data_IF_313670387443
#
_entry.id   IF_313670387443
#
_cell.length_a   1.000
_cell.length_b   1.000
_cell.length_c   1.000
_cell.angle_alpha   90.00
_cell.angle_beta   90.00
_cell.angle_gamma   90.00
#
_symmetry.space_group_name_H-M   'P 1'
#
loop_
_entity.id
_entity.type
_entity.pdbx_description
1 polymer ?
#
# COMPACT_ATOMS: atom_id res chain seq x y z
N UNK A 1 -9.58 22.19 1.69
CA UNK A 1 -8.76 21.96 1.58
C UNK A 1 -7.58 22.53 0.28
N UNK A 2 -7.13 24.13 0.97
CA UNK A 2 -6.27 24.31 -0.47
C UNK A 2 -5.17 23.34 -0.65
N UNK A 3 -4.58 23.42 -1.87
CA UNK A 3 -3.09 22.75 -2.03
C UNK A 3 -2.19 22.66 -1.45
N UNK A 4 -1.60 23.84 -0.90
CA UNK A 4 -0.52 24.25 0.15
C UNK A 4 -0.52 23.60 1.51
N UNK A 5 -1.91 23.25 1.53
CA UNK A 5 -2.33 22.87 3.37
C UNK A 5 -1.94 21.11 3.00
N UNK A 6 -2.81 20.51 1.83
CA UNK A 6 -3.18 19.02 1.66
C UNK A 6 -1.28 18.86 1.25
N UNK A 7 -0.23 19.84 0.32
CA UNK A 7 1.08 19.13 0.38
C UNK A 7 1.61 19.27 1.57
N UNK A 8 1.44 20.19 2.74
CA UNK A 8 2.11 20.19 4.18
C UNK A 8 1.88 18.96 4.48
N UNK A 9 0.15 18.56 4.50
CA UNK A 9 0.23 17.34 6.02
C UNK A 9 0.10 16.15 4.92
N UNK A 10 0.52 16.19 3.64
CA UNK A 10 0.86 14.76 3.31
C UNK A 10 1.99 14.41 3.69
N UNK A 11 2.88 15.70 2.96
CA UNK A 11 4.59 15.04 3.42
C UNK A 11 4.85 15.07 5.00
N UNK A 12 3.88 15.80 5.99
CA UNK A 12 4.28 15.24 7.21
C UNK A 12 3.61 13.77 7.23
N UNK A 13 2.72 13.15 6.80
CA UNK A 13 1.90 11.60 6.65
C UNK A 13 2.96 10.75 6.30
N UNK A 14 3.39 10.95 5.00
CA UNK A 14 4.30 9.98 4.01
C UNK A 14 5.69 9.98 5.49
N UNK A 15 6.40 11.40 6.03
CA UNK A 15 7.74 11.29 7.33
C UNK A 15 7.08 10.67 8.33
N UNK A 16 6.07 10.72 8.89
CA UNK A 16 5.83 9.75 10.13
C UNK A 16 5.50 8.30 10.08
N UNK A 17 5.28 7.81 8.73
CA UNK A 17 5.14 6.63 8.43
C UNK A 17 6.25 5.95 7.81
N UNK A 18 7.36 6.85 7.24
CA UNK A 18 8.73 6.06 7.25
C UNK A 18 9.63 6.54 8.78
N UNK A 19 8.89 6.73 9.67
CA UNK A 19 9.84 7.05 10.73
C UNK A 19 10.31 5.39 11.41
N UNK A 20 11.34 6.26 12.38
CA UNK A 20 12.05 4.41 12.95
C UNK A 20 10.93 3.84 14.02
N UNK A 21 9.62 4.17 14.21
CA UNK A 21 8.61 3.80 15.01
C UNK A 21 7.91 2.59 14.47
N UNK A 22 7.73 2.92 13.18
CA UNK A 22 6.98 2.44 12.22
C UNK A 22 7.26 1.06 12.00
N UNK A 23 9.05 1.53 11.29
CA UNK A 23 10.05 0.74 10.78
C UNK A 23 10.46 -0.35 11.99
N UNK A 24 9.87 -0.04 13.06
CA UNK A 24 10.60 -0.94 14.16
C UNK A 24 9.93 -2.03 13.95
N UNK A 25 8.86 -2.62 13.85
CA UNK A 25 8.05 -3.70 13.43
C UNK A 25 8.75 -4.62 12.62
N UNK A 26 8.23 -5.82 12.77
CA UNK A 26 8.89 -6.94 12.24
C UNK A 26 8.26 -6.96 10.58
N UNK A 27 6.73 -6.51 10.96
CA UNK A 27 5.81 -6.87 9.33
C UNK A 27 5.28 -5.33 9.23
N UNK A 28 5.60 -4.47 8.49
CA UNK A 28 5.09 -3.67 7.80
C UNK A 28 4.45 -3.39 6.07
N UNK A 29 3.19 -3.17 6.69
CA UNK A 29 2.33 -2.70 5.27
C UNK A 29 1.62 -1.51 4.49
N UNK A 30 2.30 -0.45 4.16
CA UNK A 30 2.02 0.92 3.31
C UNK A 30 1.28 0.65 2.35
N UNK A 31 -0.02 0.84 1.79
CA UNK A 31 -0.61 1.18 0.87
C UNK A 31 -1.06 2.47 0.54
N UNK A 32 -1.24 3.21 -0.76
CA UNK A 32 -1.38 4.57 -0.95
C UNK A 32 -0.31 5.38 -0.35
N UNK A 33 0.92 5.13 -0.51
CA UNK A 33 2.15 6.02 -0.05
C UNK A 33 2.64 6.86 -1.03
N UNK A 34 4.05 6.71 -0.97
CA UNK A 34 4.90 7.59 -2.37
C UNK A 34 5.02 7.22 -3.49
N UNK A 35 4.97 6.37 -3.87
CA UNK A 35 4.43 6.29 -5.80
C UNK A 35 3.17 6.53 -5.90
N UNK A 36 1.66 6.61 -4.82
CA UNK A 36 0.45 6.88 -5.51
C UNK A 36 0.68 8.51 -5.18
N UNK A 37 1.18 9.05 -4.14
CA UNK A 37 1.31 10.96 -4.03
C UNK A 37 1.62 11.34 -5.45
N UNK A 38 2.81 10.49 -6.18
CA UNK A 38 3.53 10.80 -7.28
C UNK A 38 2.38 10.71 -8.50
N UNK A 39 2.02 9.62 -8.25
CA UNK A 39 0.56 9.66 -9.36
C UNK A 39 -0.45 10.99 -9.08
N UNK A 40 -0.70 10.62 -8.06
CA UNK A 40 -2.61 11.30 -7.78
C UNK A 40 -2.19 12.89 -7.44
N UNK A 41 -1.38 13.37 -6.61
CA UNK A 41 -0.79 14.54 -6.60
C UNK A 41 -1.16 15.98 -7.59
N UNK A 42 0.25 15.41 -8.31
CA UNK A 42 -0.04 16.54 -9.57
C UNK A 42 -1.75 16.71 -10.46
N UNK A 43 -2.15 15.28 -10.52
CA UNK A 43 -3.50 15.49 -11.29
C UNK A 43 -4.59 15.48 -10.91
N UNK A 44 -4.60 15.53 -9.39
CA UNK A 44 -6.36 15.60 -8.63
C UNK A 44 -5.64 16.59 -7.85
N UNK A 45 -4.70 17.07 -7.00
CA UNK A 45 -4.58 17.60 -5.25
C UNK A 45 -4.21 19.11 -5.65
N UNK A 46 -3.30 19.05 -6.63
CA UNK A 46 -2.71 20.61 -7.18
C UNK A 46 -1.23 21.22 -6.85
N UNK A 47 -0.43 20.10 -7.12
CA UNK A 47 0.99 19.89 -6.31
C UNK A 47 1.63 19.07 -6.73
N UNK A 48 2.77 19.41 -6.48
CA UNK A 48 4.28 18.52 -6.69
C UNK A 48 4.21 17.83 -8.68
N UNK A 49 3.47 18.74 -9.39
CA UNK A 49 4.21 18.65 -10.62
C UNK A 49 5.35 18.30 -11.26
N UNK A 50 5.64 18.19 -12.37
CA UNK A 50 7.22 18.33 -12.76
C UNK A 50 7.91 19.56 -12.66
N UNK A 51 9.28 19.64 -11.74
CA UNK A 51 9.66 20.85 -11.69
C UNK A 51 9.10 21.91 -11.11
N UNK A 52 8.00 21.41 -10.08
CA UNK A 52 7.26 22.40 -9.39
C UNK A 52 8.02 22.36 -7.79
N UNK A 53 7.80 23.12 -6.62
CA UNK A 53 8.02 23.10 -5.38
C UNK A 53 7.27 21.78 -4.51
N UNK A 54 8.06 20.83 -4.10
CA UNK A 54 7.72 19.63 -3.90
C UNK A 54 7.04 18.35 -4.83
N UNK A 55 8.04 19.00 -5.90
CA UNK A 55 7.82 17.47 -6.99
C UNK A 55 7.60 16.22 -6.49
N UNK A 56 6.73 15.47 -6.76
CA UNK A 56 6.35 14.32 -5.76
C UNK A 56 6.97 12.84 -6.66
N UNK A 57 7.17 12.91 -8.15
CA UNK A 57 8.54 12.09 -8.37
C UNK A 57 9.60 12.13 -7.79
N UNK A 58 10.39 13.02 -7.15
CA UNK A 58 11.66 13.67 -6.52
C UNK A 58 11.05 13.16 -5.45
N UNK A 59 10.36 13.09 -5.08
CA UNK A 59 10.26 13.25 -3.43
C UNK A 59 9.78 12.17 -3.11
N UNK A 60 9.07 11.23 -3.82
CA UNK A 60 9.35 9.22 -3.65
C UNK A 60 10.69 8.84 -3.80
N UNK A 61 11.52 9.97 -4.41
CA UNK A 61 12.75 8.79 -4.66
C UNK A 61 13.82 9.11 -3.39
N UNK A 62 13.30 10.45 -2.62
CA UNK A 62 13.92 10.78 -1.40
C UNK A 62 13.26 9.73 -0.06
N UNK A 63 11.89 9.67 0.12
CA UNK A 63 11.38 8.44 0.84
C UNK A 63 12.14 7.08 0.42
N UNK A 64 12.35 6.75 -0.97
CA UNK A 64 12.57 5.45 -0.85
C UNK A 64 14.34 5.23 -1.24
N UNK A 65 14.94 6.27 -0.33
CA UNK A 65 16.22 6.44 -0.12
C UNK A 65 16.26 5.81 1.41
N UNK A 66 15.51 6.35 2.07
CA UNK A 66 14.90 6.57 3.58
C UNK A 66 14.70 5.13 3.64
N UNK A 67 13.31 4.39 3.04
CA UNK A 67 13.26 3.23 3.02
C UNK A 67 14.89 2.17 2.49
N UNK A 68 15.02 2.19 1.85
CA UNK A 68 16.89 1.62 1.35
C UNK A 68 17.62 1.40 2.69
N UNK A 69 17.74 2.73 3.30
CA UNK A 69 19.05 2.47 4.35
C UNK A 69 18.24 2.12 5.59
N UNK A 70 16.88 2.22 6.10
CA UNK A 70 16.41 1.48 7.53
C UNK A 70 15.67 -0.07 7.15
N UNK A 71 15.09 0.04 5.95
CA UNK A 71 14.33 -1.35 5.61
C UNK A 71 15.00 -1.85 4.44
N UNK A 72 15.95 -2.32 3.71
CA UNK A 72 16.56 -2.67 2.43
C UNK A 72 15.52 -3.91 2.00
N UNK A 73 14.84 -4.74 2.78
CA UNK A 73 14.33 -5.86 2.67
C UNK A 73 12.63 -5.68 2.46
N UNK A 74 12.33 -4.43 2.19
CA UNK A 74 10.82 -3.96 1.55
C UNK A 74 10.55 -4.44 0.47
N UNK A 75 9.67 -5.08 -0.36
CA UNK A 75 9.07 -5.76 -1.05
C UNK A 75 8.19 -4.88 -1.76
N UNK A 76 7.97 -4.34 -3.00
CA UNK A 76 7.14 -3.39 -4.00
C UNK A 76 6.28 -4.24 -4.69
N UNK A 77 5.04 -4.12 -4.28
CA UNK A 77 4.45 -4.57 -5.45
C UNK A 77 3.31 -3.78 -6.18
N UNK A 78 3.23 -3.75 -7.70
CA UNK A 78 3.02 -3.51 -8.49
C UNK A 78 1.64 -4.03 -8.56
N UNK A 79 0.14 -3.79 -8.31
CA UNK A 79 -0.91 -4.69 -8.58
C UNK A 79 -1.71 -3.72 -9.53
N UNK A 80 -1.64 -3.99 -10.90
CA UNK A 80 -2.17 -3.74 -12.02
C UNK A 80 -3.94 -4.68 -12.53
N UNK A 81 -4.34 -4.12 -13.88
CA UNK A 81 -4.84 -4.76 -14.63
C UNK A 81 -5.05 -4.03 -15.86
N UNK A 82 -5.41 -4.08 -16.77
CA UNK A 82 -6.40 -3.41 -17.58
C UNK A 82 -6.99 -2.70 -17.67
N UNK A 83 -6.99 -1.53 -18.46
CA UNK A 83 -7.85 -0.49 -18.46
C UNK A 83 -8.84 -1.04 -18.68
N UNK A 84 -10.16 -1.62 -19.49
CA UNK A 84 -11.12 -1.77 -19.70
C UNK A 84 -11.58 -2.75 -18.54
N UNK A 85 -11.03 -3.56 -17.83
CA UNK A 85 -11.47 -4.45 -16.43
C UNK A 85 -11.30 -3.42 -15.23
N UNK A 86 -10.75 -2.37 -15.30
CA UNK A 86 -10.74 -1.32 -14.25
C UNK A 86 -11.71 -0.42 -15.28
N UNK A 87 -12.64 -0.17 -15.63
CA UNK A 87 -13.44 0.58 -16.06
C UNK A 87 -14.82 -0.49 -15.97
N UNK A 88 -14.65 -1.47 -16.29
CA UNK A 88 -16.02 -2.05 -15.76
C UNK A 88 -15.73 -2.13 -14.67
N UNK A 89 -14.88 -2.76 -13.50
CA UNK A 89 -14.99 -2.50 -11.82
C UNK A 89 -15.99 -1.32 -11.43
N UNK A 90 -14.82 -0.01 -11.98
CA UNK A 90 -15.71 1.21 -11.62
C UNK A 90 -17.05 1.05 -12.00
N UNK A 91 -17.40 0.87 -13.37
CA UNK A 91 -19.18 0.90 -13.72
C UNK A 91 -19.74 -0.08 -12.90
N UNK A 92 -19.38 -1.50 -12.50
CA UNK A 92 -19.93 -2.38 -11.57
C UNK A 92 -20.16 -2.18 -10.13
N UNK A 93 -19.30 -1.33 -9.78
CA UNK A 93 -19.27 -0.74 -8.06
C UNK A 93 -18.64 0.19 -8.48
N UNK A 94 -19.54 1.56 -8.44
CA UNK A 94 -19.21 2.82 -9.24
C UNK A 94 -18.68 3.22 -7.15
N UNK A 95 -19.07 2.20 -6.59
CA UNK A 95 -18.73 3.09 -4.75
C UNK A 95 -18.33 2.29 -3.75
N UNK A 96 -17.49 1.29 -4.00
CA UNK A 96 -17.36 0.58 -2.62
C UNK A 96 -16.72 1.35 -1.91
N UNK A 97 -17.74 1.32 -0.58
CA UNK A 97 -17.57 2.00 0.60
C UNK A 97 -16.94 1.91 1.70
N UNK A 98 -15.85 2.69 1.96
CA UNK A 98 -15.75 2.43 3.49
C UNK A 98 -16.22 2.05 4.43
N UNK A 99 -15.80 1.48 5.34
CA UNK A 99 -16.17 1.12 6.45
C UNK A 99 -17.79 1.77 7.14
N UNK A 100 -17.84 3.23 6.70
CA UNK A 100 -18.37 4.47 7.37
C UNK A 100 -19.13 5.28 6.03
N UNK A 101 -18.97 4.85 5.08
CA UNK A 101 -19.98 5.16 3.51
C UNK A 101 -19.55 5.92 3.03
N UNK A 102 -17.92 6.95 3.10
CA UNK A 102 -17.53 7.86 3.04
C UNK A 102 -16.67 7.60 1.39
N UNK A 103 -16.52 9.25 1.14
CA UNK A 103 -16.71 9.26 -0.84
C UNK A 103 -15.99 8.48 -1.51
N UNK A 104 -16.10 8.74 -2.53
CA UNK A 104 -15.58 7.65 -4.19
C UNK A 104 -14.11 8.04 -4.59
N UNK A 105 -13.51 6.68 -4.77
CA UNK A 105 -12.01 6.94 -5.08
C UNK A 105 -11.58 7.98 -5.98
N UNK A 106 -10.54 8.74 -6.22
CA UNK A 106 -10.29 10.05 -6.73
C UNK A 106 -10.08 9.90 -8.57
N UNK A 107 -10.04 8.36 -8.84
CA UNK A 107 -9.66 7.89 -9.95
C UNK A 107 -10.83 8.24 -10.87
N UNK A 108 -10.70 9.07 -11.93
CA UNK A 108 -11.86 9.11 -13.33
C UNK A 108 -11.56 8.18 -14.24
N UNK A 109 -12.41 7.74 -14.75
CA UNK A 109 -12.40 6.56 -16.22
C UNK A 109 -11.86 6.99 -17.01
N UNK A 110 -11.57 8.96 -17.47
CA UNK A 110 -11.19 9.45 -18.58
C UNK A 110 -9.36 8.89 -18.22
N UNK A 111 -9.14 8.71 -16.92
CA UNK A 111 -7.83 9.24 -16.64
C UNK A 111 -7.01 7.86 -16.17
N UNK A 112 -8.05 6.38 -16.79
CA UNK A 112 -7.24 5.00 -16.30
C UNK A 112 -5.90 5.09 -17.20
N UNK A 113 -5.95 5.05 -18.13
CA UNK A 113 -4.47 4.53 -19.05
C UNK A 113 -3.95 5.41 -18.68
N UNK A 114 -3.88 6.95 -18.48
CA UNK A 114 -2.58 7.91 -17.65
C UNK A 114 -2.12 7.60 -16.31
N UNK A 115 -3.25 7.02 -15.98
CA UNK A 115 -2.85 6.64 -14.37
C UNK A 115 -2.03 5.37 -14.32
N UNK A 116 -2.46 4.39 -14.96
CA UNK A 116 -1.63 2.88 -15.57
C UNK A 116 -0.44 3.52 -15.71
N UNK A 117 -0.12 4.12 -16.63
CA UNK A 117 1.16 3.81 -17.27
C UNK A 117 2.03 5.56 -16.33
N UNK A 118 1.25 6.17 -15.71
CA UNK A 118 2.02 7.19 -14.67
C UNK A 118 2.58 6.17 -13.46
N UNK A 119 1.69 5.20 -13.01
CA UNK A 119 2.29 4.12 -12.01
C UNK A 119 3.12 2.98 -12.35
N UNK A 120 3.24 3.02 -13.67
CA UNK A 120 4.55 1.80 -14.78
C UNK A 120 5.67 2.72 -14.22
N UNK A 121 6.02 3.89 -14.64
CA UNK A 121 6.84 4.99 -14.58
C UNK A 121 7.58 5.04 -13.57
N UNK A 122 6.62 5.17 -12.24
CA UNK A 122 7.34 5.73 -10.72
C UNK A 122 7.40 4.49 -10.25
N UNK A 123 6.62 2.99 -11.00
CA UNK A 123 7.30 1.73 -10.52
C UNK A 123 8.71 1.27 -10.94
N UNK A 124 9.01 1.48 -12.29
CA UNK A 124 10.16 1.25 -13.24
C UNK A 124 11.40 2.18 -12.13
N UNK A 125 10.83 3.81 -11.77
CA UNK A 125 11.92 4.60 -11.57
C UNK A 125 12.36 4.04 -10.17
N UNK A 126 11.92 3.14 -9.13
CA UNK A 126 12.00 2.85 -8.35
C UNK A 126 13.46 2.32 -7.78
N UNK A 127 13.98 3.03 -6.39
CA UNK A 127 15.27 2.24 -5.83
C UNK A 127 14.42 1.25 -5.48
N UNK A 128 13.71 1.08 -5.07
CA UNK A 128 13.67 -0.76 -4.13
C UNK A 128 13.73 -1.41 -4.81
N UNK A 129 14.33 -2.56 -4.47
CA UNK A 129 14.69 -3.93 -5.22
C UNK A 129 14.46 -5.13 -5.51
N UNK A 130 13.60 -5.36 -4.29
CA UNK A 130 12.51 -6.49 -4.37
C UNK A 130 11.32 -5.91 -4.66
N UNK A 131 10.83 -6.28 -5.91
CA UNK A 131 9.76 -5.59 -6.96
C UNK A 131 9.15 -7.00 -7.50
N UNK A 132 8.34 -6.69 -7.66
CA UNK A 132 7.30 -7.70 -9.01
C UNK A 132 5.78 -6.53 -9.02
N UNK A 133 5.08 -7.48 -10.28
CA UNK A 133 4.08 -6.78 -10.58
C UNK A 133 3.34 -8.14 -10.39
N UNK A 134 1.81 -7.88 -10.21
CA UNK A 134 0.77 -8.53 -10.23
C UNK A 134 -0.03 -7.77 -10.92
N UNK A 135 -0.89 -8.58 -12.04
CA UNK A 135 -1.76 -8.47 -13.26
C UNK A 135 -2.77 -9.19 -12.81
N UNK A 136 -3.95 -8.20 -12.21
CA UNK A 136 -5.32 -8.76 -11.23
C UNK A 136 -6.57 -9.14 -12.17
N UNK A 137 -6.07 -8.57 -13.56
CA UNK A 137 -7.32 -8.45 -14.91
C UNK A 137 -8.66 -9.57 -14.76
N UNK A 138 -7.91 -10.34 -14.69
CA UNK A 138 -8.82 -12.26 -14.79
C UNK A 138 -8.51 -12.70 -13.64
N UNK A 139 -8.24 -12.33 -12.42
CA UNK A 139 -7.91 -13.00 -10.96
C UNK A 139 -8.90 -12.56 -10.06
N UNK A 140 -9.47 -13.33 -9.07
CA UNK A 140 -10.35 -13.37 -8.08
C UNK A 140 -9.22 -12.76 -6.98
N UNK A 141 -9.49 -12.16 -5.72
CA UNK A 141 -9.29 -11.79 -4.77
C UNK A 141 -7.93 -13.04 -4.13
N UNK A 142 -8.64 -14.26 -3.91
CA UNK A 142 -7.86 -15.39 -3.33
C UNK A 142 -6.77 -15.54 -4.02
N UNK A 143 -7.24 -15.61 -5.83
CA UNK A 143 -6.23 -15.65 -6.82
C UNK A 143 -4.82 -15.19 -6.68
N UNK A 144 -4.99 -13.47 -6.54
CA UNK A 144 -4.47 -12.34 -6.50
C UNK A 144 -3.73 -12.68 -5.29
N UNK A 145 -4.24 -12.98 -4.13
CA UNK A 145 -3.08 -13.14 -2.78
C UNK A 145 -2.56 -14.44 -2.66
N UNK A 146 -3.09 -15.70 -3.57
CA UNK A 146 -2.05 -17.02 -4.11
C UNK A 146 -0.77 -16.31 -5.10
N UNK A 147 -0.86 -15.46 -6.44
CA UNK A 147 0.39 -15.15 -6.79
C UNK A 147 1.08 -14.10 -6.13
N UNK A 148 0.69 -13.10 -5.58
CA UNK A 148 1.46 -12.68 -4.30
C UNK A 148 2.12 -13.05 -3.50
N UNK A 149 1.52 -14.43 -2.48
CA UNK A 149 2.13 -15.51 -1.82
C UNK A 149 3.74 -16.00 -2.74
N UNK A 150 3.24 -16.75 -3.60
CA UNK A 150 4.00 -17.51 -4.89
C UNK A 150 5.18 -16.54 -4.85
N UNK A 151 5.39 -15.42 -5.25
CA UNK A 151 6.44 -14.11 -6.14
C UNK A 151 6.71 -13.57 -4.59
N UNK A 152 6.19 -13.15 -3.76
CA UNK A 152 7.20 -12.75 -2.33
C UNK A 152 7.93 -13.93 -1.97
N UNK A 153 7.71 -15.30 -1.76
CA UNK A 153 8.64 -16.27 -1.83
C UNK A 153 9.97 -15.98 -1.49
N UNK A 154 10.64 -15.40 -2.66
CA UNK A 154 12.14 -15.92 -2.93
C UNK A 154 12.61 -14.57 -2.37
N UNK A 155 11.95 -13.53 -1.71
CA UNK A 155 12.32 -12.34 -1.19
C UNK A 155 12.20 -12.51 0.46
N UNK A 156 11.47 -13.46 1.05
CA UNK A 156 11.69 -13.73 2.43
C UNK A 156 13.05 -14.36 3.14
N UNK A 157 13.49 -13.75 4.15
CA UNK A 157 14.39 -14.15 4.89
C UNK A 157 14.41 -15.71 5.37
N UNK A 158 15.16 -16.24 5.98
CA UNK A 158 15.32 -16.98 7.03
C UNK A 158 14.41 -16.95 8.18
N UNK A 159 14.43 -15.81 8.77
CA UNK A 159 13.48 -15.52 9.88
C UNK A 159 11.97 -15.67 9.45
N UNK A 160 11.96 -15.09 8.32
CA UNK A 160 10.63 -15.04 7.93
C UNK A 160 10.07 -16.13 7.99
N UNK A 161 10.36 -17.28 6.76
CA UNK A 161 10.50 -17.87 6.64
C UNK A 161 9.63 -19.35 7.76
N UNK A 162 11.02 -19.02 9.43
CA UNK A 162 11.06 -19.96 10.11
C UNK A 162 9.46 -18.82 11.25
N UNK A 163 9.50 -18.03 11.19
CA UNK A 163 8.09 -17.22 11.86
C UNK A 163 6.64 -17.59 11.08
N UNK A 164 6.62 -17.92 9.90
CA UNK A 164 5.50 -18.41 8.98
C UNK A 164 5.23 -19.86 9.59
N UNK A 165 6.52 -20.74 9.50
CA UNK A 165 6.24 -22.50 9.89
C UNK A 165 5.80 -22.24 10.81
N UNK A 166 6.43 -21.78 12.09
CA UNK A 166 5.85 -21.21 13.55
C UNK A 166 4.70 -21.10 13.73
N UNK A 167 3.92 -19.93 12.91
CA UNK A 167 2.96 -19.67 12.48
C UNK A 167 1.51 -20.46 12.18
N UNK A 168 2.37 -21.63 11.27
CA UNK A 168 1.12 -22.27 10.92
C UNK A 168 1.37 -23.67 11.86
N UNK A 169 2.17 -24.15 12.74
CA UNK A 169 1.97 -25.24 13.47
C UNK A 169 1.42 -24.01 14.85
N UNK A 170 1.07 -23.78 14.94
CA UNK A 170 0.33 -22.93 16.33
C UNK A 170 -1.09 -22.57 16.04
N UNK A 171 -1.50 -22.69 14.64
CA UNK A 171 -2.97 -22.61 14.02
C UNK A 171 -3.09 -24.24 13.95
N UNK A 172 -2.47 -25.06 13.41
CA UNK A 172 -2.81 -26.67 13.25
C UNK A 172 -3.34 -27.17 14.46
N UNK A 173 -2.64 -26.48 15.43
CA UNK A 173 -2.66 -27.06 16.68
C UNK A 173 -3.77 -26.36 17.71
N UNK A 174 -4.05 -25.64 16.93
CA UNK A 174 -5.79 -24.71 17.99
C UNK A 174 -4.86 -23.63 18.73
N UNK A 175 -3.68 -23.49 18.77
CA UNK A 175 -2.91 -22.64 19.63
C UNK A 175 -2.89 -21.30 19.26
N UNK A 176 -4.16 -21.07 18.83
CA UNK A 176 -4.10 -19.84 17.63
C UNK A 176 -4.15 -18.89 18.98
N UNK A 177 -3.99 -17.46 19.25
CA UNK A 177 -4.65 -16.55 20.01
C UNK A 177 -5.60 -15.83 18.54
N UNK A 178 -6.88 -15.41 19.22
CA UNK A 178 -7.74 -14.37 18.49
C UNK A 178 -7.01 -13.62 17.54
N UNK A 179 -7.14 -12.90 16.92
CA UNK A 179 -6.62 -11.60 16.29
C UNK A 179 -7.28 -10.17 17.64
N UNK A 180 -6.41 -9.64 17.93
CA UNK A 180 -6.64 -8.65 18.75
C UNK A 180 -7.63 -7.66 17.59
N UNK A 181 -9.04 -7.40 17.98
CA UNK A 181 -9.75 -7.11 16.98
C UNK A 181 -9.81 -5.26 17.85
N UNK A 182 -8.65 -4.70 17.29
CA UNK A 182 -8.97 -3.20 18.13
C UNK A 182 -9.38 -2.34 17.52
N UNK A 183 -10.55 -2.34 18.15
CA UNK A 183 -11.93 -1.34 17.75
C UNK A 183 -12.90 -2.07 17.90
N UNK A 184 -13.15 -2.88 18.11
CA UNK A 184 -14.27 -3.89 18.44
C UNK A 184 -14.91 -3.45 19.82
N UNK A 185 -16.39 -2.31 19.61
CA UNK A 185 -17.17 -1.83 20.47
C UNK A 185 -17.85 -2.66 21.40
N UNK A 186 -17.91 -4.09 20.93
CA UNK A 186 -18.87 -5.02 21.06
C UNK A 186 -18.27 -6.05 22.50
N UNK A 187 -16.52 -5.89 22.19
CA UNK A 187 -16.27 -6.68 23.58
C UNK A 187 -16.03 -5.73 24.62
N UNK A 188 -16.68 -6.43 25.46
CA UNK A 188 -16.65 -5.48 27.02
C UNK A 188 -14.56 -5.30 27.73
N UNK A 189 -14.38 -4.15 28.28
CA UNK A 189 -13.07 -3.24 27.98
C UNK A 189 -12.32 -4.24 29.05
N UNK A 190 -13.10 -4.75 29.99
CA UNK A 190 -12.43 -6.24 30.87
C UNK A 190 -11.44 -7.55 30.19
N UNK A 191 -12.38 -7.56 28.90
CA UNK A 191 -11.73 -8.66 28.05
C UNK A 191 -10.70 -7.96 26.71
N UNK A 192 -10.55 -7.19 26.89
CA UNK A 192 -9.50 -6.16 26.12
C UNK A 192 -8.16 -6.21 26.79
N UNK A 193 -7.13 -7.38 26.77
CA UNK A 193 -6.49 -7.76 26.95
C UNK A 193 -5.24 -6.56 26.67
N UNK A 194 -4.55 -6.16 27.87
CA UNK A 194 -3.51 -4.99 27.54
C UNK A 194 -2.31 -5.68 27.77
N UNK A 195 -1.38 -5.18 26.60
CA UNK A 195 -0.15 -5.46 27.04
C UNK A 195 0.83 -4.90 27.92
#
# INVERSE_FOLDING_TARGET
MSPAFKERFQRYQMAYHAGGAFLSGNDHLLVGYHIEEAVFAPLYYGYGGPGQYGDRSVYARRIEHDIMEDSPDTILVLLTAHPEAIKERMARDPMPRDQKGRRPGVLREEDVEHVLARFLEEFAASLIRRRFVIDNSDLSPEETLSEFTWKAQKFLSHEDRMRIAARQVLVERGDHREGVVEGDKTVPPEKRISI
#
